data_IF_405244551583
#
_entry.id   IF_405244551583
#
_cell.length_a   1.000
_cell.length_b   1.000
_cell.length_c   1.000
_cell.angle_alpha   90.00
_cell.angle_beta   90.00
_cell.angle_gamma   90.00
#
_symmetry.space_group_name_H-M   'P 1'
#
loop_
_entity.id
_entity.type
_entity.pdbx_description
1 polymer ?
#
# COMPACT_ATOMS: atom_id res chain seq x y z
N UNK A 1 15.54 -31.49 12.57
CA UNK A 1 14.88 -30.24 12.91
C UNK A 1 14.77 -29.36 11.35
N UNK A 2 13.59 -29.60 11.47
CA UNK A 2 13.35 -29.15 9.58
C UNK A 2 13.39 -27.82 9.61
N UNK A 3 13.67 -26.90 9.34
CA UNK A 3 13.70 -24.97 9.06
C UNK A 3 12.21 -24.46 8.29
N UNK A 4 11.13 -25.65 8.17
CA UNK A 4 9.93 -25.61 7.38
C UNK A 4 8.71 -25.25 8.16
N UNK A 5 8.78 -24.72 9.54
CA UNK A 5 7.60 -24.71 10.36
C UNK A 5 7.55 -23.32 10.68
N UNK A 6 8.80 -22.56 10.61
CA UNK A 6 8.64 -21.09 11.63
C UNK A 6 7.47 -20.23 10.08
N UNK A 7 7.22 -20.43 9.86
CA UNK A 7 6.27 -19.27 8.85
C UNK A 7 4.73 -19.04 9.16
N UNK A 8 4.59 -17.85 10.42
CA UNK A 8 3.41 -18.23 10.22
C UNK A 8 2.38 -17.79 9.42
N UNK A 9 1.67 -18.31 8.73
CA UNK A 9 0.70 -18.07 7.77
C UNK A 9 -0.74 -16.97 8.57
N UNK A 10 -0.20 -16.01 7.43
CA UNK A 10 -1.35 -14.64 7.84
C UNK A 10 -1.95 -14.59 6.71
N UNK A 11 -3.38 -14.63 7.37
CA UNK A 11 -4.43 -14.15 6.39
C UNK A 11 -4.56 -12.39 5.77
N UNK A 12 -3.96 -12.14 4.93
CA UNK A 12 -3.58 -10.52 4.38
C UNK A 12 -5.68 -9.96 5.02
N UNK A 13 -5.61 -8.64 5.12
CA UNK A 13 -6.66 -8.33 4.74
C UNK A 13 -7.56 -8.11 3.51
N UNK A 14 -8.55 -7.40 3.31
CA UNK A 14 -8.72 -7.74 2.25
C UNK A 14 -8.28 -6.42 1.44
N UNK A 15 -8.76 -5.01 1.85
CA UNK A 15 -8.07 -4.45 1.72
C UNK A 15 -7.00 -3.15 2.08
N UNK A 16 -6.33 -2.57 1.41
CA UNK A 16 -5.21 -1.45 2.07
C UNK A 16 -6.08 -0.19 1.77
N UNK A 17 -4.95 0.97 2.96
CA UNK A 17 -5.17 2.55 2.80
C UNK A 17 -3.81 2.88 2.66
N UNK A 18 -4.18 3.38 1.10
CA UNK A 18 -2.37 4.15 1.14
C UNK A 18 -2.65 5.74 0.80
N UNK A 19 -1.90 6.13 1.66
CA UNK A 19 -1.51 7.87 1.42
C UNK A 19 -0.27 8.17 0.76
N UNK A 20 -0.46 8.65 -0.64
CA UNK A 20 0.33 9.28 -1.00
C UNK A 20 0.34 10.88 -1.20
N UNK A 21 1.27 11.31 -1.33
CA UNK A 21 2.07 13.07 -1.33
C UNK A 21 2.82 13.55 -2.91
N UNK A 22 2.04 14.24 -3.56
CA UNK A 22 2.76 14.70 -4.88
C UNK A 22 3.57 15.97 -4.52
N UNK A 23 4.37 16.01 -5.01
CA UNK A 23 5.56 17.00 -4.30
C UNK A 23 5.97 17.92 -5.58
N UNK A 24 5.07 17.89 -6.74
CA UNK A 24 5.91 18.88 -7.61
C UNK A 24 4.83 20.46 -7.39
N UNK A 25 4.18 20.70 -6.50
CA UNK A 25 3.57 22.08 -6.30
C UNK A 25 3.89 22.86 -4.80
N UNK A 26 4.05 23.80 -5.24
CA UNK A 26 4.52 24.36 -3.40
C UNK A 26 3.74 24.56 -2.53
N UNK A 27 2.57 23.39 -2.68
CA UNK A 27 1.64 22.83 -1.62
C UNK A 27 1.31 21.65 -2.56
N UNK A 28 2.14 20.85 -1.07
CA UNK A 28 2.02 19.26 -1.52
C UNK A 28 0.21 18.81 -1.16
N UNK A 29 0.38 18.09 -2.61
CA UNK A 29 -1.07 17.16 -2.17
C UNK A 29 -1.30 15.85 -1.71
N UNK A 30 -2.11 15.68 -0.85
CA UNK A 30 -1.96 14.23 -0.31
C UNK A 30 -3.55 13.44 -1.01
N UNK A 31 -3.37 12.40 -1.18
CA UNK A 31 -4.06 11.62 -2.29
C UNK A 31 -4.56 10.27 -0.96
N UNK A 32 -5.54 9.80 -0.90
CA UNK A 32 -5.83 8.39 -0.33
C UNK A 32 -6.42 7.55 -1.34
N UNK A 33 -5.78 6.02 -1.10
CA UNK A 33 -6.71 5.38 -2.04
C UNK A 33 -7.31 4.51 -1.18
N UNK A 34 -8.13 3.79 -1.74
CA UNK A 34 -8.41 2.28 -1.18
C UNK A 34 -8.52 1.02 -2.22
N UNK A 35 -7.17 0.39 -1.66
CA UNK A 35 -6.67 -0.76 -2.68
C UNK A 35 -6.95 -1.99 -2.30
N UNK A 36 -7.33 -3.17 -3.10
CA UNK A 36 -7.87 -3.99 -2.57
C UNK A 36 -6.67 -5.16 -2.30
N UNK A 37 -6.10 -6.41 -1.45
CA UNK A 37 -4.74 -7.12 -1.37
C UNK A 37 -4.51 -7.75 -2.67
N UNK A 38 -5.40 -7.69 -3.40
CA UNK A 38 -4.74 -8.27 -4.65
C UNK A 38 -4.11 -7.35 -5.85
N UNK A 39 -4.83 -6.11 -5.89
CA UNK A 39 -4.30 -5.22 -6.60
C UNK A 39 -3.23 -4.23 -6.05
N UNK A 40 -2.87 -4.76 -4.36
CA UNK A 40 -1.51 -3.89 -3.64
C UNK A 40 -0.06 -4.22 -4.57
N UNK A 41 0.15 -5.27 -5.15
CA UNK A 41 1.55 -5.25 -5.60
C UNK A 41 1.70 -4.54 -6.85
N UNK A 42 0.37 -4.63 -7.68
CA UNK A 42 0.51 -3.81 -8.61
C UNK A 42 0.67 -2.48 -8.32
N UNK A 43 -0.13 -1.83 -7.50
CA UNK A 43 0.09 -0.60 -7.35
C UNK A 43 1.16 0.02 -6.59
N UNK A 44 1.71 -0.79 -5.83
CA UNK A 44 3.30 -0.46 -5.27
C UNK A 44 4.64 -0.30 -6.15
N UNK A 45 4.17 -1.59 -7.63
CA UNK A 45 5.30 -1.84 -8.69
C UNK A 45 5.02 0.19 -9.30
N UNK A 46 3.79 0.17 -9.68
CA UNK A 46 3.50 2.01 -10.33
C UNK A 46 4.42 2.73 -9.52
N UNK A 47 3.83 3.32 -7.86
CA UNK A 47 4.59 3.71 -7.68
C UNK A 47 6.04 4.00 -7.47
N UNK A 48 6.77 2.83 -7.36
CA UNK A 48 7.88 3.02 -7.73
C UNK A 48 8.82 2.97 -9.08
N UNK A 49 7.82 3.42 -10.18
CA UNK A 49 8.08 3.84 -11.69
C UNK A 49 8.48 5.67 -11.38
N UNK A 50 9.41 6.18 -11.92
CA UNK A 50 9.88 7.63 -11.16
C UNK A 50 8.84 8.06 -12.47
N UNK A 51 7.67 7.86 -13.13
CA UNK A 51 7.11 8.67 -13.67
C UNK A 51 5.83 8.69 -12.92
N UNK A 52 5.76 7.90 -11.57
CA UNK A 52 4.28 8.78 -11.05
C UNK A 52 5.04 9.53 -9.86
N UNK A 53 4.65 11.15 -10.00
CA UNK A 53 5.17 12.09 -9.51
C UNK A 53 4.04 12.04 -7.79
N UNK A 54 3.90 11.01 -7.36
CA UNK A 54 3.48 10.61 -6.05
C UNK A 54 4.32 10.05 -5.16
N UNK A 55 4.71 9.93 -4.12
CA UNK A 55 5.54 9.09 -2.61
C UNK A 55 4.86 8.82 -2.03
N UNK A 56 4.41 6.93 -2.17
CA UNK A 56 3.66 6.47 -0.94
C UNK A 56 4.34 7.54 0.90
N UNK A 57 3.03 7.64 1.58
CA UNK A 57 3.47 8.17 3.34
C UNK A 57 3.34 7.50 3.95
N UNK A 58 1.82 6.48 3.52
CA UNK A 58 1.55 5.70 4.97
C UNK A 58 0.23 4.83 4.01
N UNK A 59 0.62 2.91 4.68
CA UNK A 59 0.15 2.33 3.93
C UNK A 59 -0.49 1.80 5.77
N UNK A 60 -2.14 1.34 5.50
CA UNK A 60 -3.06 1.36 6.63
C UNK A 60 -3.80 -0.28 6.10
N UNK A 61 -3.88 -0.91 7.35
CA UNK A 61 -4.92 -2.11 6.52
C UNK A 61 -6.57 -1.62 6.57
N UNK A 62 -7.04 -1.63 5.77
CA UNK A 62 -8.69 -1.37 5.32
C UNK A 62 -9.18 -2.52 6.40
N UNK A 63 -10.13 -2.10 7.40
CA UNK A 63 -10.50 -2.83 8.30
C UNK A 63 -12.14 -2.26 7.95
N UNK A 64 -13.03 -3.22 7.33
CA UNK A 64 -14.27 -3.08 7.09
C UNK A 64 -14.58 -3.66 8.57
N UNK A 65 -14.47 -2.99 9.72
CA UNK A 65 -15.66 -2.76 10.74
C UNK A 65 -16.76 -3.02 10.08
N UNK A 66 -17.59 -4.09 10.34
CA UNK A 66 -18.88 -4.79 10.28
C UNK A 66 -19.20 -5.65 11.49
#
# INVERSE_FOLDING_TARGET
MSLRDDYQRVTPPDSFIILTVVRHTDTPEYRKYEISSDELPEFLREMETPQHAEQIVTIEQGNTDY
#
